data_IF_311400881547
#
_entry.id   IF_311400881547
#
_cell.length_a   1.000
_cell.length_b   1.000
_cell.length_c   1.000
_cell.angle_alpha   90.00
_cell.angle_beta   90.00
_cell.angle_gamma   90.00
#
_symmetry.space_group_name_H-M   'P 1'
#
loop_
_entity.id
_entity.type
_entity.pdbx_description
1 polymer ?
#
# COMPACT_ATOMS: atom_id res chain seq x y z
N UNK A 1 -22.70 -9.90 13.48
CA UNK A 1 -21.34 -10.47 12.89
C UNK A 1 -20.84 -11.86 13.07
N UNK A 2 -19.99 -12.60 12.12
CA UNK A 2 -19.31 -14.26 12.59
C UNK A 2 -18.08 -13.50 12.83
N UNK A 3 -17.37 -14.83 13.98
CA UNK A 3 -15.87 -14.66 14.15
C UNK A 3 -15.22 -15.10 13.41
N UNK A 4 -15.58 -15.73 12.17
CA UNK A 4 -14.92 -16.00 11.33
C UNK A 4 -14.46 -14.40 10.08
N UNK A 5 -15.17 -13.78 10.42
CA UNK A 5 -14.83 -12.08 9.28
C UNK A 5 -13.87 -11.53 10.20
N UNK A 6 -13.98 -11.44 11.85
CA UNK A 6 -13.07 -10.69 13.01
C UNK A 6 -11.52 -11.38 12.76
N UNK A 7 -11.84 -12.92 12.47
CA UNK A 7 -10.25 -13.27 12.57
C UNK A 7 -9.74 -13.58 11.43
N UNK A 8 -10.21 -13.54 10.23
CA UNK A 8 -10.03 -12.78 8.85
C UNK A 8 -9.28 -11.90 8.83
N UNK A 9 -10.11 -10.56 9.43
CA UNK A 9 -9.76 -8.69 9.55
C UNK A 9 -8.26 -8.97 10.41
N UNK A 10 -8.17 -9.20 11.50
CA UNK A 10 -7.21 -9.76 12.43
C UNK A 10 -5.78 -10.23 11.89
N UNK A 11 -6.07 -11.51 10.57
CA UNK A 11 -5.07 -11.95 10.32
C UNK A 11 -4.62 -10.93 9.16
N UNK A 12 -5.19 -10.63 8.36
CA UNK A 12 -4.93 -9.76 7.41
C UNK A 12 -3.99 -8.23 7.42
N UNK A 13 -4.57 -7.76 8.62
CA UNK A 13 -4.22 -6.72 9.43
C UNK A 13 -2.63 -7.06 10.58
N UNK A 14 -2.17 -8.18 10.26
CA UNK A 14 -1.25 -8.69 11.35
C UNK A 14 -0.04 -9.12 10.36
N UNK A 15 -0.25 -9.21 8.88
CA UNK A 15 0.40 -9.65 7.79
C UNK A 15 0.86 -8.26 7.17
N UNK A 16 0.08 -6.88 7.49
CA UNK A 16 0.42 -6.05 6.96
C UNK A 16 1.69 -5.02 7.36
N UNK A 17 2.62 -4.66 5.79
CA UNK A 17 3.79 -4.56 5.98
C UNK A 17 3.88 -2.34 6.08
N UNK A 18 4.17 -2.49 6.95
CA UNK A 18 3.98 -0.71 7.28
C UNK A 18 5.30 -0.15 6.63
N UNK A 19 6.19 -0.78 6.13
CA UNK A 19 7.55 -0.23 5.80
C UNK A 19 7.61 -0.93 3.89
N UNK A 20 6.98 -0.96 3.94
CA UNK A 20 7.23 -1.58 1.95
C UNK A 20 5.48 -0.14 1.72
N UNK A 21 5.53 0.26 0.78
CA UNK A 21 4.33 1.24 0.23
C UNK A 21 4.79 1.70 -1.50
N UNK A 22 3.86 2.09 -1.83
CA UNK A 22 3.72 2.39 -3.15
C UNK A 22 3.44 3.76 -3.37
N UNK A 23 4.45 4.63 -4.68
CA UNK A 23 4.14 5.78 -5.03
C UNK A 23 3.93 5.93 -6.61
N UNK A 24 2.44 6.60 -6.33
CA UNK A 24 2.40 6.71 -8.44
C UNK A 24 2.57 8.03 -8.76
N UNK A 25 3.49 8.18 -9.19
CA UNK A 25 4.02 9.49 -10.29
C UNK A 25 2.86 9.81 -11.23
N UNK A 26 2.04 10.40 -11.42
CA UNK A 26 1.14 11.02 -12.10
C UNK A 26 0.28 9.94 -12.89
N UNK A 27 -0.08 8.65 -12.33
CA UNK A 27 -0.87 7.46 -12.70
C UNK A 27 -2.10 8.16 -12.27
N UNK A 28 -2.70 8.10 -13.63
CA UNK A 28 -4.16 8.83 -13.93
C UNK A 28 -5.09 7.94 -13.77
N UNK A 29 -5.18 6.58 -14.99
CA UNK A 29 -6.27 5.84 -15.46
C UNK A 29 -6.25 4.69 -14.85
N UNK A 30 -8.16 4.87 -14.33
CA UNK A 30 -8.58 4.58 -13.39
C UNK A 30 -8.34 3.10 -13.10
N UNK A 31 -8.50 2.12 -14.91
CA UNK A 31 -8.28 0.96 -13.92
C UNK A 31 -6.72 0.18 -13.31
N UNK A 32 -5.63 1.19 -13.92
CA UNK A 32 -4.68 1.34 -13.14
C UNK A 32 -4.68 1.07 -12.03
N UNK A 33 -4.86 2.32 -11.63
CA UNK A 33 -5.04 2.52 -10.17
C UNK A 33 -5.81 1.32 -9.28
N UNK A 34 -6.85 0.94 -9.62
CA UNK A 34 -7.66 0.08 -8.72
C UNK A 34 -6.60 -1.39 -9.28
N UNK A 35 -6.00 -1.88 -10.44
CA UNK A 35 -5.02 -2.57 -10.27
C UNK A 35 -4.25 -2.93 -9.08
N UNK A 36 -3.64 -1.49 -9.31
CA UNK A 36 -2.10 -1.31 -8.33
C UNK A 36 -2.63 -1.44 -6.97
N UNK A 37 -3.85 -0.64 -6.75
CA UNK A 37 -4.71 -0.94 -5.39
C UNK A 37 -4.83 -2.32 -4.68
N UNK A 38 -5.31 -2.77 -5.77
CA UNK A 38 -5.74 -4.70 -5.56
C UNK A 38 -4.70 -5.74 -5.18
N UNK A 39 -3.26 -4.78 -5.68
CA UNK A 39 -1.86 -5.79 -5.73
C UNK A 39 -1.39 -5.29 -4.48
N UNK A 40 -1.63 -4.28 -3.98
CA UNK A 40 -0.87 -3.81 -2.91
C UNK A 40 -1.33 -4.27 -1.52
N UNK A 41 -2.67 -4.46 -1.73
CA UNK A 41 -4.05 -5.06 -0.74
C UNK A 41 -3.59 -7.12 -0.51
N UNK A 42 -2.94 -7.39 -1.92
CA UNK A 42 -2.83 -8.96 -2.08
C UNK A 42 -1.72 -8.88 -1.64
N UNK A 43 -0.25 -8.17 -1.61
CA UNK A 43 0.82 -8.15 -0.94
C UNK A 43 1.02 -7.87 0.32
N UNK A 44 0.06 -7.04 0.91
CA UNK A 44 0.13 -6.47 2.66
C UNK A 44 0.64 -5.31 2.46
N UNK A 45 0.41 -4.35 1.38
CA UNK A 45 0.78 -2.90 1.40
C UNK A 45 -0.09 -1.86 2.08
N UNK A 46 -0.08 -1.54 3.18
CA UNK A 46 -1.40 -0.59 3.55
C UNK A 46 -1.06 0.67 3.04
N UNK A 47 -0.15 1.68 2.72
CA UNK A 47 -0.20 2.66 2.18
C UNK A 47 0.25 2.99 0.42
N UNK A 48 -0.92 3.21 0.09
CA UNK A 48 -0.66 3.70 -1.00
C UNK A 48 -0.34 5.01 -1.32
N UNK A 49 0.74 5.69 -1.97
CA UNK A 49 0.89 7.02 -2.26
C UNK A 49 0.85 7.29 -3.49
N UNK A 50 0.31 8.84 -4.14
CA UNK A 50 -0.03 9.31 -5.25
C UNK A 50 0.22 11.15 -4.99
N UNK A 51 0.76 10.98 -6.32
CA UNK A 51 1.12 12.35 -6.75
C UNK A 51 0.43 13.01 -7.87
N UNK A 52 -0.82 14.00 -8.20
CA UNK A 52 -1.46 14.19 -9.01
C UNK A 52 -1.50 15.67 -9.46
N UNK A 53 -1.07 16.17 -10.71
CA UNK A 53 -1.38 17.69 -10.77
C UNK A 53 -3.10 17.97 -10.89
N UNK A 54 -3.88 17.22 -11.19
CA UNK A 54 -5.02 17.36 -11.26
C UNK A 54 -6.13 16.42 -10.15
N UNK A 55 -6.17 17.08 -9.50
CA UNK A 55 -7.52 16.43 -8.10
C UNK A 55 -8.73 16.22 -8.37
N UNK A 56 -9.06 15.96 -9.18
CA UNK A 56 -10.16 15.82 -9.78
C UNK A 56 -10.06 13.98 -9.48
N UNK A 57 -11.26 13.61 -9.08
CA UNK A 57 -11.75 12.40 -8.18
C UNK A 57 -10.69 11.38 -8.52
N UNK A 58 -9.36 10.87 -7.95
CA UNK A 58 -8.43 9.54 -8.43
C UNK A 58 -10.00 8.30 -8.16
N UNK A 59 -11.05 8.65 -9.38
CA UNK A 59 -12.14 7.64 -9.05
C UNK A 59 -11.36 5.78 -9.48
N UNK A 60 -11.41 5.37 -8.05
CA UNK A 60 -11.19 3.90 -7.85
C UNK A 60 -12.66 3.93 -8.13
N UNK A 61 -12.68 3.30 -9.31
CA UNK A 61 -14.35 3.06 -9.67
C UNK A 61 -14.72 1.31 -8.60
N UNK A 62 -15.60 1.45 -8.20
CA UNK A 62 -16.18 0.90 -7.36
C UNK A 62 -16.47 -0.82 -7.68
N UNK A 63 -16.82 -0.66 -9.02
CA UNK A 63 -16.67 -2.02 -9.73
C UNK A 63 -15.22 -2.84 -10.32
N UNK A 64 -14.07 -1.92 -10.41
CA UNK A 64 -12.75 -2.93 -10.46
C UNK A 64 -12.38 -2.73 -9.62
N UNK A 65 -11.92 -2.60 -8.09
CA UNK A 65 -11.25 -2.15 -7.13
C UNK A 65 -11.57 -3.50 -6.09
N UNK A 66 -12.67 -4.61 -6.76
CA UNK A 66 -12.99 -5.79 -5.90
C UNK A 66 -13.07 -5.33 -4.37
N UNK A 67 -13.23 -4.56 -4.09
CA UNK A 67 -13.41 -3.54 -2.53
C UNK A 67 -12.34 -2.96 -2.15
N UNK A 68 -10.70 -3.26 -2.50
CA UNK A 68 -9.32 -3.13 -2.02
C UNK A 68 -9.18 -1.87 -1.75
N UNK A 69 -10.23 -0.35 -2.13
CA UNK A 69 -9.86 0.78 -1.87
C UNK A 69 -10.76 0.92 -0.19
N UNK A 70 -10.89 -0.34 0.36
CA UNK A 70 -11.47 -0.22 1.76
C UNK A 70 -10.42 -0.68 2.35
N UNK A 71 -9.58 -1.36 1.97
CA UNK A 71 -8.01 -1.81 2.73
C UNK A 71 -7.00 -1.41 2.70
N UNK A 72 -7.05 -0.67 1.63
CA UNK A 72 -5.62 0.02 1.30
C UNK A 72 -6.01 1.70 1.15
N UNK A 73 -5.14 2.17 2.35
CA UNK A 73 -5.02 3.72 2.30
C UNK A 73 -4.94 4.47 1.51
N UNK A 74 -5.28 5.68 0.57
CA UNK A 74 -4.55 6.03 -0.32
C UNK A 74 -4.13 7.64 0.11
N UNK A 75 -2.98 7.96 0.71
CA UNK A 75 -2.17 9.36 0.84
C UNK A 75 -1.92 10.09 -0.51
N UNK A 76 -2.14 11.46 -0.33
CA UNK A 76 -2.14 12.54 -1.51
C UNK A 76 -1.02 12.97 -1.20
N UNK A 77 -0.29 13.46 -2.08
CA UNK A 77 0.47 14.46 -2.02
C UNK A 77 0.68 15.67 -3.39
N UNK A 78 1.12 16.94 -2.75
CA UNK A 78 0.62 17.89 -3.99
C UNK A 78 2.02 17.88 -4.92
N UNK A 79 3.19 17.41 -4.72
CA UNK A 79 4.04 17.27 -5.10
C UNK A 79 5.16 16.01 -5.10
N UNK A 80 6.28 15.59 -5.62
CA UNK A 80 6.98 14.57 -5.42
C UNK A 80 7.87 14.57 -4.02
N UNK A 81 8.53 16.03 -3.96
CA UNK A 81 9.41 16.25 -2.76
C UNK A 81 8.33 16.21 -1.66
N UNK A 82 7.03 16.44 -1.62
CA UNK A 82 6.58 16.50 -0.73
C UNK A 82 6.11 14.67 0.06
N UNK A 83 6.15 14.18 -0.88
CA UNK A 83 5.70 12.52 -0.70
C UNK A 83 7.28 12.07 0.11
N UNK A 84 7.94 12.56 -0.84
CA UNK A 84 9.44 11.85 -0.74
C UNK A 84 9.74 12.48 1.06
N UNK A 85 9.34 13.45 1.62
CA UNK A 85 9.79 14.32 2.67
C UNK A 85 8.70 13.68 3.86
N UNK A 86 7.64 13.44 3.34
CA UNK A 86 6.63 12.67 4.23
C UNK A 86 7.05 11.21 4.34
N UNK A 87 7.69 10.17 3.61
CA UNK A 87 8.09 8.93 3.53
C UNK A 87 9.53 9.26 4.42
N UNK A 88 10.51 10.01 4.20
CA UNK A 88 11.10 9.42 5.15
C UNK A 88 11.28 10.19 6.54
N UNK A 89 10.12 10.69 6.78
CA UNK A 89 10.13 11.14 8.02
C UNK A 89 9.61 9.93 8.78
N UNK A 90 8.40 9.29 7.96
CA UNK A 90 7.52 8.64 8.57
C UNK A 90 8.12 7.03 8.83
N UNK A 91 9.33 6.90 7.66
CA UNK A 91 10.09 5.54 7.54
C UNK A 91 11.78 6.19 7.69
N UNK A 92 12.07 5.89 8.52
CA UNK A 92 13.35 5.88 8.60
C UNK A 92 14.21 5.02 7.97
N UNK A 93 15.55 5.36 6.87
CA UNK A 93 16.03 4.79 6.30
C UNK A 93 15.42 3.76 4.91
N UNK A 94 14.09 4.38 4.69
CA UNK A 94 13.69 4.30 3.52
C UNK A 94 14.60 4.30 2.08
N UNK A 95 14.55 3.08 1.66
CA UNK A 95 14.82 3.09 0.00
C UNK A 95 13.75 3.88 -0.89
N UNK A 96 14.10 4.56 -1.35
CA UNK A 96 12.79 5.35 -2.38
C UNK A 96 13.49 4.57 -3.82
N UNK A 97 12.57 3.76 -4.58
CA UNK A 97 13.28 2.96 -5.85
C UNK A 97 12.53 3.58 -6.84
N UNK A 98 12.91 4.41 -8.02
CA UNK A 98 12.11 5.18 -9.08
C UNK A 98 12.26 3.49 -10.13
N UNK A 99 11.03 3.46 -10.59
CA UNK A 99 11.21 2.14 -11.67
C UNK A 99 11.27 3.56 -13.23
N UNK A 100 12.64 3.23 -13.40
CA UNK A 100 13.04 4.04 -15.07
C UNK A 100 13.99 3.13 -15.36
N UNK A 101 14.22 3.32 -16.89
CA UNK A 101 15.33 2.72 -17.44
C UNK A 101 16.24 4.03 -17.77
N UNK A 102 17.65 3.92 -16.44
CA UNK A 102 18.68 4.52 -17.32
C UNK A 102 19.80 3.58 -17.46
N UNK A 103 21.19 4.27 -17.37
CA UNK A 103 22.16 3.79 -17.74
C UNK A 103 22.79 2.78 -16.08
N UNK A 104 22.31 3.56 -14.98
CA UNK A 104 22.41 3.05 -13.42
C UNK A 104 21.34 2.17 -13.08
N UNK A 105 20.38 2.03 -13.70
CA UNK A 105 19.43 1.19 -13.32
C UNK A 105 19.71 -0.63 -13.04
N UNK A 106 19.33 -0.78 -11.73
CA UNK A 106 19.28 -2.49 -11.68
C UNK A 106 18.27 -3.16 -11.75
N UNK A 107 18.50 -4.73 -11.97
CA UNK A 107 17.54 -5.76 -11.98
C UNK A 107 16.55 -5.45 -10.74
N UNK A 108 15.35 -4.96 -10.90
CA UNK A 108 14.71 -5.31 -9.86
C UNK A 108 14.84 -6.23 -8.89
N UNK A 109 15.30 -7.37 -9.29
CA UNK A 109 15.78 -8.71 -8.30
C UNK A 109 16.58 -8.84 -7.16
N UNK A 110 17.23 -8.09 -7.96
CA UNK A 110 18.68 -7.99 -7.08
C UNK A 110 18.79 -6.68 -5.68
N UNK A 111 17.77 -6.46 -5.87
CA UNK A 111 17.14 -5.50 -4.56
C UNK A 111 16.82 -5.97 -3.39
N UNK A 112 17.43 -5.68 -2.17
CA UNK A 112 16.86 -6.04 -1.02
C UNK A 112 15.66 -5.42 -0.65
N UNK A 113 14.64 -5.71 -1.08
CA UNK A 113 13.39 -5.70 -0.17
C UNK A 113 12.61 -6.03 1.19
N UNK A 114 13.83 -6.15 1.95
CA UNK A 114 13.56 -6.69 3.27
C UNK A 114 13.79 -5.42 4.09
N UNK A 115 14.96 -4.84 3.21
CA UNK A 115 14.47 -3.41 4.37
C UNK A 115 13.31 -2.60 3.98
N UNK A 116 13.34 -1.28 4.78
CA UNK A 116 12.33 -0.33 4.38
C UNK A 116 11.93 0.20 3.33
N UNK A 117 11.01 0.21 1.93
CA UNK A 117 10.91 0.22 0.78
C UNK A 117 9.79 1.30 0.07
N UNK A 118 10.00 2.04 -0.25
CA UNK A 118 8.78 2.75 -1.22
C UNK A 118 9.21 2.47 -3.11
N UNK A 119 8.13 1.62 -3.77
CA UNK A 119 8.45 1.67 -5.28
C UNK A 119 7.34 3.20 -6.10
N UNK A 120 8.23 3.26 -6.32
CA UNK A 120 7.84 4.80 -7.23
C UNK A 120 7.41 3.90 -8.84
N UNK A 121 5.95 4.26 -9.21
CA UNK A 121 5.46 3.78 -10.35
C UNK A 121 4.94 5.12 -10.73
N UNK A 122 5.52 5.43 -12.46
CA UNK A 122 5.70 6.74 -12.72
C UNK A 122 3.93 6.52 -14.15
N UNK A 123 3.61 7.54 -15.23
CA UNK A 123 2.74 7.10 -15.61
C UNK A 123 3.25 6.26 -16.63
N UNK A 124 2.31 6.03 -17.71
CA UNK A 124 2.13 4.98 -18.99
C UNK A 124 3.03 5.65 -20.02
N UNK A 125 2.99 7.12 -20.33
CA UNK A 125 3.48 7.48 -21.50
C UNK A 125 4.75 8.43 -21.06
N UNK A 126 5.06 8.98 -19.67
CA UNK A 126 6.81 9.63 -19.91
C UNK A 126 7.51 8.85 -19.18
N UNK A 127 6.75 8.04 -18.27
CA UNK A 127 7.16 7.00 -16.89
C UNK A 127 6.98 7.66 -15.57
N UNK A 128 8.57 7.91 -14.86
CA UNK A 128 8.47 8.63 -13.59
C UNK A 128 9.51 10.02 -13.90
N UNK A 129 8.48 10.93 -13.37
CA UNK A 129 8.90 12.55 -13.68
C UNK A 129 10.84 12.59 -13.25
N UNK A 130 11.24 13.49 -13.95
CA UNK A 130 12.30 13.98 -13.86
C UNK A 130 12.80 14.20 -12.04
N UNK A 131 11.76 14.81 -11.49
CA UNK A 131 12.06 15.07 -10.09
C UNK A 131 12.02 13.67 -9.12
N UNK A 132 11.09 12.94 -9.49
CA UNK A 132 11.01 11.68 -8.88
C UNK A 132 12.19 10.38 -9.06
N UNK A 133 12.89 10.57 -10.19
CA UNK A 133 13.77 10.17 -10.62
C UNK A 133 15.27 10.94 -9.96
N UNK A 134 15.03 11.61 -9.92
CA UNK A 134 16.19 12.83 -9.50
C UNK A 134 16.49 12.46 -7.70
N UNK A 135 14.82 12.28 -6.93
CA UNK A 135 15.17 12.27 -5.46
C UNK A 135 14.99 10.64 -5.07
N UNK A 136 15.34 10.01 -5.99
CA UNK A 136 15.21 8.53 -5.65
C UNK A 136 16.68 8.00 -5.03
N UNK A 137 16.65 6.75 -4.40
CA UNK A 137 17.64 6.34 -4.40
C UNK A 137 18.29 5.49 -4.97
N UNK A 138 17.98 4.78 -5.88
CA UNK A 138 18.36 3.60 -6.71
C UNK A 138 17.14 3.77 -7.80
N UNK A 139 17.22 3.46 -9.47
CA UNK A 139 16.63 3.17 -10.55
C UNK A 139 16.50 1.96 -10.83
N UNK A 140 14.87 1.21 -10.78
CA UNK A 140 15.04 -0.03 -10.70
C UNK A 140 14.27 -0.58 -11.81
N UNK A 141 14.62 -1.31 -13.01
CA UNK A 141 14.07 -2.24 -14.32
C UNK A 141 13.58 -3.77 -14.21
N UNK A 142 13.03 -3.71 -15.02
CA UNK A 142 12.39 -5.31 -14.87
C UNK A 142 12.89 -5.55 -16.45
N UNK A 143 14.22 -6.69 -16.67
CA UNK A 143 14.62 -6.81 -17.77
C UNK A 143 13.56 -7.19 -19.25
N UNK A 144 13.86 -6.88 -20.50
CA UNK A 144 12.80 -6.87 -21.34
C UNK A 144 14.00 -7.67 -22.30
N UNK A 145 13.46 -8.87 -22.49
CA UNK A 145 14.24 -9.67 -23.73
C UNK A 145 13.45 -9.38 -25.16
N UNK A 146 12.20 -9.27 -24.83
CA UNK A 146 11.37 -8.72 -26.66
C UNK A 146 11.60 -7.67 -26.94
N UNK A 147 10.66 -7.14 -27.95
CA UNK A 147 10.80 -5.66 -28.67
C UNK A 147 10.11 -4.69 -27.76
N UNK A 148 9.14 -4.73 -26.98
CA UNK A 148 8.52 -3.83 -25.98
C UNK A 148 9.64 -3.51 -24.86
N UNK A 149 10.10 -2.40 -24.73
CA UNK A 149 10.76 -1.90 -23.64
C UNK A 149 10.23 -1.88 -22.48
N UNK A 150 8.59 -1.76 -21.88
CA UNK A 150 8.03 -1.66 -20.90
C UNK A 150 7.07 -2.29 -20.70
N UNK A 151 6.27 -2.57 -19.68
CA UNK A 151 4.86 -3.59 -18.94
C UNK A 151 4.06 -2.53 -18.66
N UNK A 152 2.91 -3.19 -19.02
CA UNK A 152 1.57 -2.15 -18.13
C UNK A 152 2.52 -1.84 -17.32
N UNK A 153 2.13 -0.23 -16.31
CA UNK A 153 2.98 -0.22 -14.84
C UNK A 153 1.61 -1.08 -14.05
N UNK A 154 0.66 -1.12 -13.69
CA UNK A 154 0.17 -2.39 -12.76
C UNK A 154 0.81 -3.70 -13.12
N UNK A 155 1.35 -3.97 -14.06
CA UNK A 155 1.66 -5.31 -14.37
C UNK A 155 2.85 -5.10 -14.00
N UNK A 156 3.77 -4.12 -13.96
CA UNK A 156 5.07 -3.98 -13.51
C UNK A 156 4.80 -3.81 -11.74
N UNK A 157 3.94 -3.05 -11.56
CA UNK A 157 3.95 -2.70 -9.84
C UNK A 157 3.80 -4.68 -9.65
N UNK A 158 2.43 -5.02 -9.86
CA UNK A 158 2.97 -6.36 -9.74
C UNK A 158 3.78 -7.43 -9.59
N UNK A 159 4.96 -7.03 -10.50
CA UNK A 159 5.96 -8.05 -10.93
C UNK A 159 6.59 -8.09 -9.77
N UNK A 160 6.90 -6.51 -9.73
CA UNK A 160 7.59 -6.20 -8.19
C UNK A 160 7.02 -5.92 -7.13
N UNK A 161 6.13 -6.06 -6.83
CA UNK A 161 5.76 -6.18 -5.31
C UNK A 161 5.62 -7.90 -4.73
N UNK A 162 5.17 -8.24 -5.98
CA UNK A 162 5.66 -10.21 -5.66
C UNK A 162 6.78 -10.88 -5.32
N UNK A 163 7.74 -10.15 -6.25
CA UNK A 163 9.47 -10.05 -5.48
C UNK A 163 9.91 -9.92 -4.49
N UNK A 164 9.18 -9.07 -4.04
CA UNK A 164 9.26 -7.91 -2.27
C UNK A 164 8.79 -8.62 -1.60
N UNK A 165 7.38 -9.54 -1.82
CA UNK A 165 6.77 -10.48 -0.85
C UNK A 165 7.46 -11.48 -0.76
N UNK A 166 7.94 -12.38 -1.57
CA UNK A 166 8.51 -13.04 -1.41
C UNK A 166 9.67 -13.42 -0.97
N UNK A 167 11.12 -11.97 -0.92
CA UNK A 167 11.68 -11.75 -0.33
C UNK A 167 11.31 -11.32 1.43
N UNK A 168 10.39 -11.03 1.38
CA UNK A 168 10.14 -10.79 3.37
C UNK A 168 9.32 -11.71 3.67
N UNK A 169 8.41 -12.53 2.74
CA UNK A 169 8.38 -14.03 3.38
C UNK A 169 9.22 -14.84 3.72
N UNK A 170 10.20 -14.88 2.82
CA UNK A 170 11.90 -15.90 3.47
C UNK A 170 12.39 -15.22 4.30
N UNK A 171 11.93 -13.99 4.31
CA UNK A 171 12.73 -13.63 5.77
C UNK A 171 11.97 -13.19 7.00
N UNK A 172 10.68 -13.92 6.91
CA UNK A 172 9.90 -14.11 8.15
C UNK A 172 9.04 -12.58 8.34
N UNK A 173 9.17 -11.85 7.50
CA UNK A 173 8.85 -10.42 7.70
C UNK A 173 6.84 -10.54 7.85
N UNK A 174 6.58 -11.44 6.89
CA UNK A 174 5.01 -11.97 7.71
C UNK A 174 4.27 -12.36 8.88
N UNK A 175 3.86 -11.67 9.80
CA UNK A 175 3.66 -12.30 10.73
C UNK A 175 2.29 -12.87 10.77
N UNK A 176 2.05 -14.25 11.57
CA UNK A 176 0.72 -14.70 11.26
C UNK A 176 0.07 -14.52 12.93
N UNK A 177 -1.33 -14.18 12.70
CA UNK A 177 -2.04 -13.74 13.80
C UNK A 177 -1.82 -14.63 14.97
N UNK A 178 -2.13 -16.42 14.57
CA UNK A 178 -1.12 -17.11 15.35
C UNK A 178 -0.27 -16.85 15.94
N UNK A 179 0.84 -16.28 15.55
CA UNK A 179 2.27 -15.53 15.98
C UNK A 179 2.63 -14.83 16.81
N UNK A 180 1.86 -13.57 16.77
CA UNK A 180 1.53 -12.47 17.54
C UNK A 180 1.20 -13.29 19.19
N UNK A 181 2.05 -12.94 19.90
CA UNK A 181 2.40 -12.82 21.14
C UNK A 181 1.42 -12.47 22.35
N UNK A 182 1.01 -11.10 21.80
CA UNK A 182 0.41 -10.15 21.87
C UNK A 182 -0.89 -9.68 21.07
N UNK A 183 -2.13 -10.32 21.14
CA UNK A 183 -2.97 -9.52 20.71
C UNK A 183 -3.29 -7.92 20.26
N UNK A 184 -2.77 -7.51 21.68
CA UNK A 184 -3.42 -6.25 22.04
C UNK A 184 -2.44 -5.28 20.68
N UNK A 185 -1.51 -6.35 20.23
CA UNK A 185 -0.33 -5.36 18.84
C UNK A 185 -1.28 -4.92 17.82
N UNK A 186 -2.16 -5.38 17.74
CA UNK A 186 -3.28 -4.78 16.50
C UNK A 186 -4.14 -3.74 16.46
N UNK A 187 -3.86 -2.89 16.10
CA UNK A 187 -4.62 -1.78 15.66
C UNK A 187 -6.21 -2.28 16.20
N UNK A 188 -6.55 -1.72 17.59
CA UNK A 188 -8.08 -1.92 17.82
C UNK A 188 -9.09 -1.22 16.70
N UNK A 189 -8.61 0.31 16.43
CA UNK A 189 -9.36 0.81 15.68
C UNK A 189 -9.46 0.65 14.54
N UNK A 190 -8.34 0.59 13.78
CA UNK A 190 -8.63 -0.60 12.50
C UNK A 190 -9.19 -1.90 12.21
N UNK A 191 -9.40 -2.48 13.40
CA UNK A 191 -9.95 -3.77 13.55
C UNK A 191 -11.66 -3.20 13.38
N UNK A 192 -11.84 -2.02 14.32
CA UNK A 192 -13.30 -1.50 14.31
C UNK A 192 -13.45 -0.83 12.92
N UNK A 193 -12.44 -0.44 12.41
CA UNK A 193 -12.64 0.49 10.68
C UNK A 193 -12.96 -0.44 9.85
N UNK A 194 -12.54 -1.56 10.31
CA UNK A 194 -12.81 -3.05 8.94
C UNK A 194 -14.23 -3.67 9.50
N UNK A 195 -14.12 -3.99 10.07
CA UNK A 195 -15.44 -4.02 10.88
C UNK A 195 -17.08 -3.34 10.86
N UNK A 196 -16.91 -2.86 11.02
CA UNK A 196 -17.69 -1.41 11.32
C UNK A 196 -17.57 -0.41 9.97
N UNK A 197 -17.09 -0.10 8.86
CA UNK A 197 -16.64 1.03 8.18
C UNK A 197 -17.75 2.14 8.13
N UNK A 198 -19.32 1.98 8.25
CA UNK A 198 -20.10 2.70 7.97
C UNK A 198 -20.55 3.55 9.63
N UNK A 199 -20.45 2.94 10.82
CA UNK A 199 -20.44 3.10 12.08
C UNK A 199 -18.90 4.11 12.43
N UNK A 200 -17.82 3.42 11.76
CA UNK A 200 -16.69 4.12 12.40
C UNK A 200 -16.71 5.85 11.46
N UNK A 201 -17.09 5.83 10.33
CA UNK A 201 -17.20 7.18 9.82
C UNK A 201 -17.84 7.67 10.35
N UNK A 202 -19.35 7.62 11.17
CA UNK A 202 -20.33 8.27 12.39
C UNK A 202 -19.30 8.86 13.87
N UNK A 203 -18.28 7.59 14.12
CA UNK A 203 -17.49 8.22 15.20
C UNK A 203 -16.63 9.19 15.28
N UNK A 204 -16.04 9.27 13.78
CA UNK A 204 -14.67 9.74 12.84
C UNK A 204 -15.58 11.15 13.09
N UNK A 205 -16.36 11.50 12.59
CA UNK A 205 -17.32 12.48 12.22
C UNK A 205 -17.27 13.46 13.66
N UNK A 206 -17.74 12.56 14.86
CA UNK A 206 -18.09 13.21 16.28
C UNK A 206 -17.03 13.32 16.79
N UNK A 207 -15.53 13.06 16.42
CA UNK A 207 -14.77 12.89 17.26
C UNK A 207 -14.49 12.15 18.52
N UNK A 208 -15.12 11.27 18.14
CA UNK A 208 -15.31 10.25 19.42
C UNK A 208 -14.89 8.67 19.48
N UNK A 209 -14.10 8.29 20.57
CA UNK A 209 -13.29 6.78 20.83
C UNK A 209 -14.36 6.09 20.19
N UNK A 210 -14.18 4.97 19.63
CA UNK A 210 -15.09 3.01 18.97
C UNK A 210 -15.15 2.87 20.25
N UNK A 211 -16.06 2.18 20.59
CA UNK A 211 -16.99 1.25 21.04
C UNK A 211 -15.71 -0.23 21.32
N UNK A 212 -15.96 -0.80 22.16
CA UNK A 212 -15.00 -2.31 22.07
C UNK A 212 -15.93 -3.45 21.16
N UNK A 213 -15.34 -3.87 20.89
CA UNK A 213 -16.10 -5.41 19.86
C UNK A 213 -15.67 -6.55 21.31
N UNK A 214 -17.12 -7.56 20.80
CA UNK A 214 -17.31 -8.74 21.50
C UNK A 214 -16.13 -9.92 20.78
N UNK A 215 -16.25 -11.39 20.99
CA UNK A 215 -15.80 -12.13 20.30
C UNK A 215 -15.76 -12.79 19.16
N UNK A 216 -17.15 -11.79 18.53
CA UNK A 216 -17.67 -12.11 17.34
C UNK A 216 -17.49 -10.93 16.36
N UNK A 217 -16.95 -9.97 16.68
CA UNK A 217 -16.81 -8.49 16.34
C UNK A 217 -18.41 -8.29 16.47
N UNK A 218 -19.10 -7.83 17.07
CA UNK A 218 -20.17 -7.61 17.34
C UNK A 218 -20.08 -6.32 18.34
N UNK A 219 -20.80 -4.24 18.00
CA UNK A 219 -20.30 -3.85 19.50
C UNK A 219 -20.76 -4.37 20.71
N UNK A 220 -20.09 -3.87 21.71
CA UNK A 220 -20.85 -4.25 22.54
C UNK A 220 -21.67 -3.20 23.27
N UNK A 221 -22.05 -3.03 23.85
CA UNK A 221 -23.48 -1.89 24.61
C UNK A 221 -22.65 -1.27 25.33
N UNK A 222 -22.59 -0.01 25.42
CA UNK A 222 -21.48 0.95 26.28
C UNK A 222 -22.63 1.28 27.30
N UNK A 223 -21.93 0.38 28.43
CA UNK A 223 -22.81 0.62 29.74
C UNK A 223 -22.92 2.16 30.43
N UNK A 224 -23.61 2.69 30.06
CA UNK A 224 -24.33 3.62 30.38
C UNK A 224 -24.44 4.42 32.47
#
# INVERSE_FOLDING_TARGET
MSSARLNKVKRVLAARQDNLAVLMDHVHKPHNLSAIARTCDAVGVANLHAVHSEFTDIGIHHHTAAGSKDWVHIIRHESIDMAYQHLRTKTPNVQILATHLSDKAIDFREVDYTRPTVIVLGNELDGASTEACAGADEHIIIPMVGMVQSLNVSVAAATILFEAQRQRQLAGLYKSYESIEKPDTIDKNKVFEWMHPKIAKLYQARNQAYPDLDEDGDILPQSI
#
